data_IF_404046205016
#
_entry.id   IF_404046205016
#
_cell.length_a   1.000
_cell.length_b   1.000
_cell.length_c   1.000
_cell.angle_alpha   90.00
_cell.angle_beta   90.00
_cell.angle_gamma   90.00
#
_symmetry.space_group_name_H-M   'P 1'
#
loop_
_entity.id
_entity.type
_entity.pdbx_description
1 polymer ?
#
# COMPACT_ATOMS: atom_id res chain seq x y z
N UNK A 1 2.02 7.66 -14.32
CA UNK A 1 1.03 7.19 -13.04
C UNK A 1 2.06 7.39 -12.24
N UNK A 2 1.20 7.50 -10.88
CA UNK A 2 1.37 7.89 -9.85
C UNK A 2 1.16 6.88 -8.83
N UNK A 3 2.05 5.59 -7.88
CA UNK A 3 1.90 4.41 -7.48
C UNK A 3 2.25 5.01 -5.89
N UNK A 4 1.17 4.29 -4.93
CA UNK A 4 1.01 4.47 -3.22
C UNK A 4 1.24 3.19 -2.99
N UNK A 5 2.76 2.75 -1.62
CA UNK A 5 2.69 1.69 -1.37
C UNK A 5 1.73 2.17 0.24
N UNK A 6 0.95 0.57 0.60
CA UNK A 6 -0.18 0.93 1.58
C UNK A 6 -0.17 -0.26 2.13
N UNK A 7 -0.10 -0.13 3.55
CA UNK A 7 -0.35 -0.94 4.36
C UNK A 7 -1.63 -1.16 4.92
N UNK A 8 -2.45 -2.40 4.75
CA UNK A 8 -3.90 -2.60 5.32
C UNK A 8 -4.10 -3.53 6.19
N UNK A 9 -4.98 -3.09 7.05
CA UNK A 9 -5.53 -4.39 8.16
C UNK A 9 -6.26 -5.16 7.75
N UNK A 10 -6.30 -5.97 7.56
CA UNK A 10 -6.69 -7.18 7.06
C UNK A 10 -8.09 -7.66 7.54
N UNK A 11 -8.51 -7.37 8.68
CA UNK A 11 -10.18 -7.39 8.96
C UNK A 11 -11.36 -6.45 8.62
N UNK A 12 -10.10 -5.31 8.44
CA UNK A 12 -11.62 -3.92 8.20
C UNK A 12 -11.26 -3.78 6.58
N UNK A 13 -9.88 -4.01 6.27
CA UNK A 13 -9.76 -3.47 4.44
C UNK A 13 -9.06 -1.80 4.45
N UNK A 14 -8.78 -1.10 6.14
CA UNK A 14 -8.64 -0.40 6.49
C UNK A 14 -7.12 0.24 5.71
N UNK A 15 -6.88 1.15 5.38
CA UNK A 15 -5.23 2.01 4.90
C UNK A 15 -4.97 2.31 6.69
N UNK A 16 -3.81 1.65 7.17
CA UNK A 16 -3.16 1.95 8.20
C UNK A 16 -1.96 3.43 8.32
N UNK A 17 -1.50 2.74 6.94
CA UNK A 17 -0.26 3.55 6.54
C UNK A 17 0.09 3.74 4.99
N UNK A 18 0.26 4.99 4.52
CA UNK A 18 0.54 5.14 2.95
C UNK A 18 2.17 5.85 2.65
N UNK A 19 2.56 5.12 1.54
CA UNK A 19 4.03 5.45 1.45
C UNK A 19 3.79 6.16 -0.43
N UNK A 20 4.42 7.16 -0.50
CA UNK A 20 4.66 7.35 -1.90
C UNK A 20 4.32 9.12 -1.82
N UNK A 21 3.42 9.29 -3.04
CA UNK A 21 3.80 8.92 -4.41
C UNK A 21 5.16 8.66 -5.19
N UNK A 22 5.32 7.49 -5.78
CA UNK A 22 6.33 7.66 -6.57
C UNK A 22 5.97 7.33 -8.16
N UNK A 23 6.74 7.75 -8.83
CA UNK A 23 6.53 8.17 -10.34
C UNK A 23 6.26 6.36 -11.28
N UNK A 24 7.24 5.44 -10.58
CA UNK A 24 7.70 4.41 -11.66
C UNK A 24 7.19 2.92 -10.52
N UNK A 25 6.97 1.63 -11.37
CA UNK A 25 6.07 0.59 -10.55
C UNK A 25 6.89 -0.29 -9.58
N UNK A 26 8.51 0.14 -10.28
CA UNK A 26 9.88 -0.70 -9.66
C UNK A 26 9.96 -0.28 -8.02
N UNK A 27 10.09 1.03 -7.82
CA UNK A 27 10.36 1.61 -6.85
C UNK A 27 8.88 1.52 -5.99
N UNK A 28 7.62 1.55 -6.15
CA UNK A 28 6.95 0.95 -5.45
C UNK A 28 7.17 -0.62 -5.43
N UNK A 29 7.48 -1.54 -5.64
CA UNK A 29 7.71 -3.04 -5.10
C UNK A 29 8.92 -2.88 -4.83
N UNK A 30 9.65 -1.76 -4.84
CA UNK A 30 10.87 -2.32 -3.74
C UNK A 30 10.70 -1.80 -2.40
N UNK A 31 9.71 -0.61 -2.22
CA UNK A 31 8.76 0.11 -0.91
C UNK A 31 8.69 -1.42 -0.30
N UNK A 32 7.22 -1.65 -1.02
CA UNK A 32 6.52 -2.59 -1.09
C UNK A 32 7.21 -3.68 -0.26
N UNK A 33 8.30 -4.87 -0.81
CA UNK A 33 9.43 -5.43 -0.92
C UNK A 33 9.71 -5.11 0.91
N UNK A 34 10.69 -3.95 1.12
CA UNK A 34 10.86 -3.22 2.26
C UNK A 34 9.88 -3.11 3.42
N UNK A 35 8.37 -2.59 3.29
CA UNK A 35 7.74 -2.75 4.48
C UNK A 35 7.13 -4.05 4.69
N UNK A 36 7.06 -5.39 3.81
CA UNK A 36 7.10 -6.27 3.96
C UNK A 36 7.50 -7.19 4.50
N UNK A 37 9.31 -6.97 4.76
CA UNK A 37 9.90 -7.77 5.64
C UNK A 37 9.60 -7.88 7.67
N UNK A 38 9.11 -6.55 7.88
CA UNK A 38 9.04 -6.73 9.28
C UNK A 38 7.35 -6.69 9.56
N UNK A 39 6.54 -6.57 8.75
CA UNK A 39 5.40 -6.93 8.36
C UNK A 39 4.86 -7.85 9.97
N UNK A 40 3.31 -7.65 10.66
CA UNK A 40 2.84 -8.92 10.97
C UNK A 40 1.52 -9.65 10.03
N UNK A 41 2.26 -10.27 8.87
CA UNK A 41 1.23 -11.01 8.11
C UNK A 41 0.03 -11.61 8.20
N UNK A 42 -0.05 -11.71 9.36
CA UNK A 42 -1.60 -12.30 10.28
C UNK A 42 -2.64 -10.68 10.25
N UNK A 43 -2.44 -9.87 10.05
CA UNK A 43 -3.41 -8.86 10.30
C UNK A 43 -3.43 -7.70 9.68
N UNK A 44 -1.84 -7.59 9.24
CA UNK A 44 -1.43 -6.73 7.92
C UNK A 44 -0.88 -7.37 6.63
N UNK A 45 -1.77 -6.44 5.63
CA UNK A 45 -1.00 -6.63 4.38
C UNK A 45 -0.32 -5.05 3.39
N UNK A 46 0.47 -5.79 2.81
CA UNK A 46 0.64 -4.60 2.01
C UNK A 46 0.65 -4.66 0.42
N UNK A 47 -0.30 -3.05 -0.18
CA UNK A 47 -0.83 -3.38 -1.30
C UNK A 47 0.33 -2.15 -2.22
N UNK A 48 -0.02 -2.15 -3.25
CA UNK A 48 0.74 -1.03 -4.49
C UNK A 48 -0.97 -0.79 -4.98
N UNK A 49 -1.01 0.68 -4.76
CA UNK A 49 -2.36 1.19 -5.70
C UNK A 49 -1.37 1.91 -6.21
N UNK A 50 -1.74 2.51 -7.37
CA UNK A 50 -2.33 3.76 -8.62
C UNK A 50 -3.42 5.17 -7.62
N UNK A 51 -3.82 5.92 -8.02
CA UNK A 51 -4.11 7.32 -7.78
C UNK A 51 -5.32 6.70 -7.43
N UNK A 52 -6.27 6.65 -8.96
CA UNK A 52 -7.32 6.00 -8.62
C UNK A 52 -7.80 4.73 -7.99
N UNK A 53 -7.38 3.56 -7.74
CA UNK A 53 -7.22 2.95 -6.95
C UNK A 53 -7.14 3.08 -5.04
N UNK A 54 -6.45 4.35 -4.99
CA UNK A 54 -6.37 4.77 -3.89
C UNK A 54 -7.51 5.83 -3.57
N UNK A 55 -8.06 6.56 -4.27
CA UNK A 55 -8.96 7.43 -4.24
C UNK A 55 -10.60 6.15 -3.50
N UNK A 56 -10.45 5.30 -4.30
CA UNK A 56 -12.10 4.70 -4.44
C UNK A 56 -11.65 3.65 -2.86
N UNK A 57 -10.13 3.69 -2.80
CA UNK A 57 -10.26 2.54 -0.88
C UNK A 57 -10.59 4.07 0.34
N UNK A 58 -9.65 4.69 0.22
CA UNK A 58 -10.20 5.90 0.69
C UNK A 58 -11.92 6.73 1.01
N UNK A 59 -12.62 6.52 -0.01
CA UNK A 59 -13.78 6.92 -0.42
C UNK A 59 -14.88 5.61 -0.03
N UNK A 60 -14.62 4.87 1.02
CA UNK A 60 -15.37 3.91 1.11
C UNK A 60 -15.37 3.66 2.70
#
# INVERSE_FOLDING_TARGET
MKYYVVITKDATGDIIQKMGPVSNLRDAERIKSGASINLNHNEYSVQILNEDELREKEGK
#
